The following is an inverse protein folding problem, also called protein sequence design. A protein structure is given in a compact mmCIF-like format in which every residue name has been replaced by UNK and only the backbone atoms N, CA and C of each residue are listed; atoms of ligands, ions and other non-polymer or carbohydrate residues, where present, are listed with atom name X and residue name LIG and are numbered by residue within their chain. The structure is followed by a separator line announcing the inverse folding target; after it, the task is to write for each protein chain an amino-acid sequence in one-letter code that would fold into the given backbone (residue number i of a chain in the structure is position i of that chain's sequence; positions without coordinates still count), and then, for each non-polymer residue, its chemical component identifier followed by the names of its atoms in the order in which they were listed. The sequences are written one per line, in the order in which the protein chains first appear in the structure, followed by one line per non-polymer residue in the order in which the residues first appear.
data_IF_897866546786
#
_entry.id   IF_897866546786
#
_cell.length_a   1.000
_cell.length_b   1.000
_cell.length_c   1.000
_cell.angle_alpha   90.00
_cell.angle_beta   90.00
_cell.angle_gamma   90.00
#
_symmetry.space_group_name_H-M   'P 1'
#
loop_
_entity.id
_entity.type
_entity.pdbx_description
1 polymer ?
#
# COMPACT_ATOMS: atom_id res chain seq x y z
N UNK A 1 10.03 -16.50 -7.65
CA UNK A 1 10.23 -17.93 -7.20
C UNK A 1 11.74 -18.37 -7.44
N UNK A 2 12.59 -17.36 -8.08
CA UNK A 2 13.85 -18.26 -8.09
C UNK A 2 14.41 -18.57 -7.05
N UNK A 3 14.27 -17.25 -6.38
CA UNK A 3 15.40 -17.78 -4.59
C UNK A 3 14.44 -19.03 -3.72
N UNK A 4 13.36 -19.21 -3.98
CA UNK A 4 12.40 -20.41 -3.58
C UNK A 4 12.81 -21.64 -4.04
N UNK A 5 12.97 -21.54 -5.43
CA UNK A 5 13.23 -22.46 -6.45
C UNK A 5 14.84 -22.69 -6.36
N UNK A 6 15.55 -21.96 -6.14
CA UNK A 6 16.70 -22.78 -5.76
C UNK A 6 17.42 -23.27 -4.03
N UNK A 7 15.97 -22.89 -3.30
CA UNK A 7 16.50 -23.60 -2.16
C UNK A 7 15.76 -24.70 -2.38
N UNK A 8 14.73 -24.82 -2.73
CA UNK A 8 14.02 -26.43 -3.00
C UNK A 8 15.59 -27.29 -3.50
N UNK A 9 16.20 -26.71 -4.51
CA UNK A 9 17.00 -27.39 -4.84
C UNK A 9 18.57 -28.02 -4.21
N UNK A 10 18.73 -27.11 -3.62
CA UNK A 10 19.78 -27.20 -2.33
C UNK A 10 19.23 -27.91 -1.43
N UNK A 11 17.98 -28.10 -0.96
CA UNK A 11 17.76 -28.89 0.20
C UNK A 11 17.62 -30.60 -0.53
N UNK A 12 17.05 -30.66 -1.92
CA UNK A 12 17.36 -31.38 -2.43
C UNK A 12 18.16 -32.27 -2.84
N UNK A 13 19.27 -31.81 -2.88
CA UNK A 13 20.56 -31.88 -3.35
C UNK A 13 21.29 -32.78 -2.43
N UNK A 14 21.35 -32.13 -0.74
CA UNK A 14 21.71 -32.37 0.17
C UNK A 14 21.19 -33.57 1.04
N UNK A 15 19.98 -33.88 0.66
CA UNK A 15 19.23 -34.49 1.48
C UNK A 15 19.84 -35.80 1.73
N UNK A 16 19.77 -36.23 0.56
CA UNK A 16 20.48 -37.93 0.80
C UNK A 16 21.91 -38.30 1.39
N UNK A 17 22.77 -37.53 1.27
CA UNK A 17 24.19 -37.29 1.92
C UNK A 17 23.89 -36.87 3.39
N UNK A 18 22.68 -36.13 3.62
CA UNK A 18 22.51 -35.51 5.03
C UNK A 18 22.24 -36.74 5.90
N UNK A 19 20.90 -37.71 5.27
CA UNK A 19 20.35 -38.63 6.37
C UNK A 19 21.20 -39.66 6.31
N UNK A 20 22.04 -39.80 5.74
CA UNK A 20 22.75 -40.88 6.21
C UNK A 20 23.52 -41.28 7.24
N UNK A 21 23.86 -40.18 7.89
CA UNK A 21 24.58 -39.86 9.18
C UNK A 21 23.83 -38.96 10.22
N UNK A 22 23.90 -39.54 11.74
CA UNK A 22 23.41 -39.52 12.84
C UNK A 22 23.93 -37.18 12.41
N UNK A 23 25.41 -37.16 12.69
CA UNK A 23 25.72 -35.45 12.22
C UNK A 23 24.63 -34.79 11.42
N UNK A 24 24.79 -35.58 10.00
CA UNK A 24 24.30 -35.00 9.11
C UNK A 24 22.61 -35.00 9.25
N UNK A 25 22.29 -35.71 10.09
CA UNK A 25 20.21 -35.45 10.34
C UNK A 25 20.48 -34.13 11.21
N UNK A 26 21.22 -34.06 12.07
CA UNK A 26 20.63 -33.15 13.35
C UNK A 26 21.60 -31.88 12.56
N UNK A 27 22.22 -31.72 11.65
CA UNK A 27 22.63 -30.44 10.74
C UNK A 27 21.12 -29.98 9.63
N UNK A 28 21.07 -31.11 9.27
CA UNK A 28 19.62 -31.20 8.31
C UNK A 28 18.71 -30.50 8.87
N UNK A 29 18.17 -30.68 10.06
CA UNK A 29 17.37 -29.84 11.57
C UNK A 29 17.60 -28.64 11.71
N UNK A 30 18.94 -28.35 11.95
CA UNK A 30 19.46 -26.99 11.96
C UNK A 30 19.36 -25.88 11.08
N UNK A 31 19.66 -26.46 9.70
CA UNK A 31 19.34 -25.94 8.39
C UNK A 31 17.51 -25.90 8.53
N UNK A 32 16.66 -26.34 8.19
CA UNK A 32 15.39 -26.52 8.31
C UNK A 32 14.97 -25.50 9.12
N UNK A 33 15.32 -25.53 10.15
CA UNK A 33 14.66 -24.36 11.33
C UNK A 33 15.30 -22.96 11.03
N UNK A 34 16.95 -22.79 10.33
CA UNK A 34 17.54 -21.99 9.99
C UNK A 34 16.28 -20.77 8.82
N UNK A 35 15.51 -22.36 8.08
CA UNK A 35 14.90 -21.25 7.04
C UNK A 35 13.64 -21.04 7.54
N UNK A 36 12.69 -22.00 8.51
CA UNK A 36 11.55 -21.64 8.81
C UNK A 36 11.79 -20.19 9.36
N UNK A 37 12.71 -20.07 10.29
CA UNK A 37 12.78 -19.10 11.06
C UNK A 37 12.94 -17.72 10.06
N UNK A 38 13.67 -17.63 8.79
CA UNK A 38 14.26 -16.66 8.09
C UNK A 38 12.97 -16.18 7.50
N UNK A 39 11.93 -17.27 6.91
CA UNK A 39 11.24 -17.24 6.44
C UNK A 39 10.08 -16.20 7.22
N UNK A 40 9.50 -16.96 8.47
CA UNK A 40 9.05 -16.25 9.70
C UNK A 40 9.19 -14.31 9.74
N UNK A 41 10.78 -14.20 9.64
CA UNK A 41 10.86 -13.26 9.70
C UNK A 41 10.64 -12.22 8.36
N UNK A 42 10.71 -12.64 7.43
CA UNK A 42 10.17 -12.11 6.13
C UNK A 42 9.03 -11.63 5.73
N UNK A 43 8.25 -12.72 6.20
CA UNK A 43 6.38 -12.64 6.39
C UNK A 43 6.19 -11.79 7.52
N UNK A 44 6.69 -11.06 8.66
CA UNK A 44 6.38 -10.42 9.38
C UNK A 44 7.05 -8.85 8.86
N UNK A 45 8.15 -8.77 8.27
CA UNK A 45 8.37 -7.76 7.33
C UNK A 45 7.80 -7.33 6.67
N UNK A 46 7.27 -8.34 6.16
CA UNK A 46 6.24 -7.65 4.71
C UNK A 46 5.19 -7.46 5.38
N UNK A 47 4.31 -8.14 6.09
CA UNK A 47 3.09 -7.66 6.73
C UNK A 47 3.34 -6.42 7.10
N UNK A 48 4.20 -6.21 8.16
CA UNK A 48 4.79 -5.01 8.38
C UNK A 48 4.85 -3.68 7.67
N UNK A 49 5.35 -3.61 6.66
CA UNK A 49 5.64 -2.35 5.43
C UNK A 49 4.21 -2.70 5.05
N UNK A 50 3.70 -3.48 4.65
CA UNK A 50 1.96 -3.88 4.14
C UNK A 50 1.40 -2.87 4.97
N UNK A 51 1.22 -2.94 6.14
CA UNK A 51 0.41 -2.17 7.34
C UNK A 51 0.59 -0.41 7.17
N UNK A 52 2.06 -0.58 6.67
CA UNK A 52 2.55 0.95 6.49
C UNK A 52 1.99 1.84 5.06
N UNK A 53 2.48 0.81 4.66
CA UNK A 53 1.35 1.07 3.31
C UNK A 53 -0.02 1.54 2.69
N UNK A 54 -0.35 0.48 3.22
CA UNK A 54 -2.06 0.67 3.29
C UNK A 54 -2.25 1.74 4.25
N UNK A 55 -1.78 2.36 5.48
CA UNK A 55 -2.28 3.60 5.78
C UNK A 55 -1.49 5.35 5.19
N UNK A 56 -0.31 4.60 4.70
CA UNK A 56 -0.23 5.62 3.95
C UNK A 56 -0.95 5.92 2.47
N UNK A 57 -1.23 5.15 2.12
CA UNK A 57 -2.78 4.64 1.03
C UNK A 57 -4.29 5.25 1.48
N UNK A 58 -4.25 4.99 2.96
CA UNK A 58 -5.75 5.48 3.24
C UNK A 58 -5.39 7.13 3.43
N UNK A 59 -4.38 7.68 4.49
CA UNK A 59 -4.19 9.12 4.19
C UNK A 59 -4.11 10.03 2.76
N UNK A 60 -3.76 9.62 1.73
CA UNK A 60 -3.51 10.22 0.71
C UNK A 60 -5.03 10.03 0.29
N UNK A 61 -5.71 9.14 0.10
CA UNK A 61 -7.44 8.79 -0.23
C UNK A 61 -8.23 10.10 0.42
N UNK A 62 -7.97 10.49 2.33
CA UNK A 62 -9.05 10.88 2.78
C UNK A 62 -8.47 12.50 2.07
N UNK A 63 -7.01 12.80 2.04
CA UNK A 63 -6.74 14.04 1.54
C UNK A 63 -7.19 14.35 0.17
N UNK A 64 -7.65 13.61 -0.92
CA UNK A 64 -8.37 13.32 -2.01
C UNK A 64 -9.54 13.76 -1.67
N UNK A 65 -9.82 13.04 -1.46
CA UNK A 65 -11.50 13.22 -0.95
C UNK A 65 -11.88 14.62 -0.38
N UNK A 66 -11.15 14.87 0.82
CA UNK A 66 -11.61 16.47 0.92
C UNK A 66 -11.23 17.23 0.05
N UNK A 67 -10.00 17.37 -0.52
CA UNK A 67 -9.81 18.22 -1.91
C UNK A 67 -10.86 18.39 -2.74
N UNK A 68 -11.38 17.10 -3.53
CA UNK A 68 -12.37 17.08 -4.21
C UNK A 68 -13.96 17.58 -3.81
N UNK A 69 -13.56 17.64 -2.08
CA UNK A 69 -15.50 18.33 -1.31
C UNK A 69 -15.27 19.82 -1.42
N UNK A 70 -14.06 20.09 -1.06
CA UNK A 70 -13.50 21.81 -0.97
C UNK A 70 -13.29 22.34 -2.65
N UNK A 71 -13.01 21.72 -3.87
CA UNK A 71 -13.35 22.00 -4.90
C UNK A 71 -15.15 21.87 -5.24
N UNK A 72 -15.61 20.93 -5.09
CA UNK A 72 -16.77 21.15 -5.33
C UNK A 72 -17.85 22.24 -4.64
N UNK A 73 -17.48 22.37 -3.54
CA UNK A 73 -18.19 24.09 -2.89
C UNK A 73 -17.43 25.28 -3.38
N UNK A 74 -16.15 25.17 -3.69
CA UNK A 74 -15.51 26.62 -4.02
C UNK A 74 -16.37 26.64 -5.76
N UNK A 75 -16.64 25.41 -6.09
CA UNK A 75 -17.28 25.52 -7.67
C UNK A 75 -18.90 26.01 -7.52
N UNK A 76 -19.50 26.00 -6.45
CA UNK A 76 -21.23 25.93 -6.24
C UNK A 76 -21.41 27.63 -5.40
N UNK A 77 -20.14 27.87 -5.00
CA UNK A 77 -20.22 29.07 -4.43
C UNK A 77 -19.50 30.23 -5.43
N UNK A 78 -18.81 29.88 -6.22
CA UNK A 78 -18.40 30.91 -7.50
C UNK A 78 -19.34 30.95 -9.03
N UNK A 79 -20.67 29.41 -8.98
CA UNK A 79 -21.74 30.08 -9.98
C UNK A 79 -22.64 30.37 -8.74
N UNK A 80 -22.52 30.59 -7.74
CA UNK A 80 -24.05 31.51 -6.85
C UNK A 80 -23.44 32.97 -7.07
N UNK A 81 -22.30 33.39 -6.61
CA UNK A 81 -22.07 34.53 -7.38
C UNK A 81 -21.97 35.35 -8.44
N UNK A 82 -21.68 34.21 -9.47
CA UNK A 82 -21.69 34.78 -10.65
C UNK A 82 -23.29 34.95 -11.25
N UNK A 83 -24.37 34.38 -10.09
CA UNK A 83 -25.81 34.72 -10.78
C UNK A 83 -26.16 35.96 -9.79
N UNK A 84 -25.76 36.36 -8.74
CA UNK A 84 -25.75 37.48 -8.13
C UNK A 84 -25.25 38.64 -8.69
N UNK A 85 -23.75 38.41 -9.27
CA UNK A 85 -23.54 39.67 -10.02
C UNK A 85 -24.72 40.08 -11.54
N UNK A 86 -24.73 38.57 -12.30
CA UNK A 86 -25.45 39.10 -13.07
C UNK A 86 -27.36 39.96 -12.45
N UNK A 87 -27.57 39.56 -11.42
CA UNK A 87 -28.80 40.03 -11.18
C UNK A 87 -28.60 41.74 -10.82
N UNK A 88 -27.51 42.40 -10.26
CA UNK A 88 -26.89 43.11 -9.74
C UNK A 88 -26.49 44.04 -10.92
N UNK A 89 -26.07 43.55 -12.01
CA UNK A 89 -26.21 44.11 -13.49
C UNK A 89 -27.59 44.72 -14.14
N UNK A 90 -28.30 43.73 -14.13
CA UNK A 90 -30.05 43.64 -14.39
C UNK A 90 -30.30 44.94 -13.62
N UNK A 91 -30.55 44.80 -11.98
CA UNK A 91 -30.99 45.93 -11.24
C UNK A 91 -30.80 47.44 -11.54
N UNK A 92 -29.28 46.99 -12.15
CA UNK A 92 -28.29 48.66 -12.46
C UNK A 92 -28.55 49.08 -13.72
N UNK A 93 -29.11 48.56 -14.26
CA UNK A 93 -29.53 48.90 -15.90
C UNK A 93 -30.82 49.08 -15.69
N UNK A 94 -31.94 48.91 -14.63
CA UNK A 94 -33.30 49.00 -14.81
C UNK A 94 -33.13 50.99 -14.21
N UNK A 95 -32.33 50.68 -13.29
CA UNK A 95 -32.13 52.06 -12.28
C UNK A 95 -31.76 53.11 -12.79
N UNK A 96 -30.85 52.98 -13.98
CA UNK A 96 -30.44 54.30 -15.13
C UNK A 96 -31.36 54.56 -16.15
N UNK A 97 -32.68 54.18 -15.99
CA UNK A 97 -33.42 54.79 -16.99
C UNK A 97 -34.18 55.66 -15.95
#
# INVERSE_FOLDING_TARGET
MIKETSLLSSISSQFQNAIMSADGRMKLIDSMEGIVKGSQQKLQKVQFRLQEEQKACDVMKNRYAAAMAAQRHYYSLSKAFQEECAKNDRLKRQMSV
#
